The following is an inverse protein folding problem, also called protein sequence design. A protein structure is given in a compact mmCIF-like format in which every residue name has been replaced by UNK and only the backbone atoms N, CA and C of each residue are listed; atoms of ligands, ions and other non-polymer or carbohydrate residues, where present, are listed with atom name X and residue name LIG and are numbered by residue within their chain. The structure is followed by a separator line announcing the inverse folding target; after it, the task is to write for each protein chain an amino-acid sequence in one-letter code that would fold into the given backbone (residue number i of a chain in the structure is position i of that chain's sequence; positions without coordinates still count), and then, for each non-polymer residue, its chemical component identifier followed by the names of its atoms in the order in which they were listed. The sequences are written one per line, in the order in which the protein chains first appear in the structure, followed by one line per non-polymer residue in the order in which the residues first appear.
data_IF_090395516598
#
_entry.id   IF_090395516598
#
_cell.length_a   1.000
_cell.length_b   1.000
_cell.length_c   1.000
_cell.angle_alpha   90.00
_cell.angle_beta   90.00
_cell.angle_gamma   90.00
#
_symmetry.space_group_name_H-M   'P 1'
#
loop_
_entity.id
_entity.type
_entity.pdbx_description
1 polymer ?
#
# COMPACT_ATOMS: atom_id res chain seq x y z
N UNK A 1 -6.22 2.04 41.07
CA UNK A 1 -6.00 3.02 39.56
C UNK A 1 -4.70 1.99 39.13
N UNK A 2 -5.06 0.91 37.65
CA UNK A 2 -4.42 -0.13 37.06
C UNK A 2 -3.36 1.21 36.15
N UNK A 3 -2.45 1.40 36.21
CA UNK A 3 -1.83 1.62 34.90
C UNK A 3 -1.63 1.04 33.85
N UNK A 4 -2.48 1.62 32.94
CA UNK A 4 -2.17 0.99 31.38
C UNK A 4 -0.72 1.31 31.11
N UNK A 5 -0.21 0.24 31.07
CA UNK A 5 0.78 0.24 30.23
C UNK A 5 0.51 0.45 28.99
N UNK A 6 0.48 1.76 28.20
CA UNK A 6 1.05 1.91 26.54
C UNK A 6 1.84 1.22 26.03
N UNK A 7 1.46 -0.43 25.70
CA UNK A 7 2.58 -1.05 24.79
C UNK A 7 2.63 0.19 22.98
N UNK A 8 3.87 0.64 22.95
CA UNK A 8 3.78 1.44 22.43
C UNK A 8 2.96 0.94 21.06
N UNK A 9 1.89 1.50 20.16
CA UNK A 9 1.30 0.71 19.13
C UNK A 9 2.47 0.64 17.67
N UNK A 10 1.91 -0.13 17.35
CA UNK A 10 2.87 -0.98 16.38
C UNK A 10 2.46 -0.23 14.86
N UNK A 11 3.37 0.22 14.25
CA UNK A 11 3.80 1.08 13.38
C UNK A 11 3.36 0.89 11.82
N UNK A 12 2.44 1.30 11.69
CA UNK A 12 1.80 1.23 10.15
C UNK A 12 2.44 1.79 8.95
N UNK A 13 3.28 2.12 8.35
CA UNK A 13 3.84 2.60 7.02
C UNK A 13 2.63 2.44 5.46
N UNK A 14 1.95 3.51 5.24
CA UNK A 14 1.15 3.65 4.25
C UNK A 14 2.26 3.70 3.02
N UNK A 15 2.31 2.86 2.26
CA UNK A 15 3.05 3.40 0.92
C UNK A 15 2.27 4.25 -0.11
N UNK A 16 2.42 5.17 -0.93
CA UNK A 16 1.85 5.90 -1.81
C UNK A 16 3.04 6.15 -3.02
N UNK A 17 2.64 5.07 -4.08
CA UNK A 17 3.30 5.56 -4.91
C UNK A 17 2.69 6.62 -6.38
N UNK A 18 3.79 7.78 -6.77
CA UNK A 18 2.82 9.18 -7.54
C UNK A 18 3.63 9.03 -8.40
N UNK A 19 2.52 9.25 -9.38
CA UNK A 19 3.51 9.87 -10.78
C UNK A 19 2.37 10.91 -11.49
N UNK A 20 2.02 12.20 -11.47
CA UNK A 20 0.94 13.14 -11.95
C UNK A 20 -0.41 12.22 -11.08
N UNK A 21 -0.45 12.93 -9.37
CA UNK A 21 -1.29 12.42 -8.89
C UNK A 21 -2.18 13.86 -8.00
N UNK A 22 -1.48 15.11 -8.33
CA UNK A 22 -1.71 16.21 -7.58
C UNK A 22 -3.26 15.94 -7.79
N UNK A 23 -4.21 16.16 -8.80
CA UNK A 23 -5.58 15.60 -8.19
C UNK A 23 -6.22 14.98 -7.04
N UNK A 24 -5.32 13.98 -6.90
CA UNK A 24 -5.84 12.83 -6.26
C UNK A 24 -5.19 12.89 -4.65
N UNK A 25 -4.22 13.50 -4.95
CA UNK A 25 -3.30 12.94 -3.39
C UNK A 25 -3.75 13.62 -2.36
N UNK A 26 -4.56 14.60 -2.66
CA UNK A 26 -5.18 15.63 -1.03
C UNK A 26 -5.90 15.02 -0.74
N UNK A 27 -7.21 14.72 -1.61
CA UNK A 27 -8.28 13.70 -1.20
C UNK A 27 -7.84 12.07 -0.42
N UNK A 28 -6.86 11.64 -1.14
CA UNK A 28 -6.35 10.32 -0.40
C UNK A 28 -6.21 10.68 1.01
N UNK A 29 -5.31 11.66 1.63
CA UNK A 29 -4.14 11.82 2.39
C UNK A 29 -5.77 12.35 3.66
N UNK A 30 -6.13 13.05 3.15
CA UNK A 30 -7.33 13.39 4.06
C UNK A 30 -8.07 12.48 4.51
N UNK A 31 -8.61 11.67 3.09
CA UNK A 31 -9.48 10.31 3.60
C UNK A 31 -8.20 9.43 4.75
N UNK A 32 -7.46 9.22 4.28
CA UNK A 32 -6.63 8.35 4.85
C UNK A 32 -6.19 8.61 6.80
N UNK A 33 -6.14 10.14 6.84
CA UNK A 33 -6.25 10.56 7.92
C UNK A 33 -7.15 10.74 9.23
N UNK A 34 -8.38 10.55 8.03
CA UNK A 34 -9.83 10.68 9.03
C UNK A 34 -10.22 8.90 9.03
N UNK A 35 -10.00 8.22 8.62
CA UNK A 35 -9.80 6.89 8.72
C UNK A 35 -9.19 6.12 9.87
N UNK A 36 -7.90 6.44 9.60
CA UNK A 36 -6.47 6.27 10.63
C UNK A 36 -7.22 6.85 12.09
N UNK A 37 -7.52 7.82 11.95
CA UNK A 37 -7.48 8.34 13.60
C UNK A 37 -8.73 7.83 14.26
N UNK A 38 -9.35 6.64 13.96
CA UNK A 38 -10.09 5.85 14.32
C UNK A 38 -9.89 4.65 14.75
N UNK A 39 -8.58 4.20 14.34
CA UNK A 39 -7.72 2.88 14.48
C UNK A 39 -7.12 3.45 15.90
N UNK A 40 -7.48 2.48 17.22
CA UNK A 40 -6.91 2.26 17.71
C UNK A 40 -5.68 1.34 17.95
N UNK A 41 -4.40 1.49 18.57
CA UNK A 41 -3.14 0.41 18.94
C UNK A 41 -2.84 0.47 17.62
N UNK A 42 -2.58 1.37 16.77
CA UNK A 42 -1.93 1.42 16.06
C UNK A 42 -1.17 3.03 15.40
N UNK A 43 0.06 3.03 15.40
CA UNK A 43 0.48 4.26 14.81
C UNK A 43 0.93 4.38 13.04
N UNK A 44 0.08 5.44 12.27
CA UNK A 44 0.07 5.32 11.04
C UNK A 44 0.90 6.61 10.34
N UNK A 45 1.21 6.10 9.27
CA UNK A 45 2.42 6.93 8.79
C UNK A 45 2.17 7.30 7.26
N UNK A 46 1.83 7.89 6.66
CA UNK A 46 1.91 7.94 5.21
C UNK A 46 3.26 8.78 4.32
N UNK A 47 3.69 7.60 3.34
CA UNK A 47 4.51 7.55 3.08
C UNK A 47 4.50 8.19 1.35
N UNK A 48 4.59 9.26 1.14
CA UNK A 48 4.19 9.26 -0.82
C UNK A 48 5.91 9.13 -1.44
N UNK A 49 5.30 8.22 -1.83
CA UNK A 49 7.09 8.21 -2.98
C UNK A 49 6.69 8.72 -4.29
N UNK A 50 7.26 10.05 -4.63
CA UNK A 50 6.97 10.92 -5.80
C UNK A 50 8.24 9.85 -6.91
N UNK A 51 7.70 9.87 -8.42
CA UNK A 51 8.84 9.65 -9.10
C UNK A 51 8.84 11.27 -10.14
N UNK A 52 9.24 12.22 -9.59
CA UNK A 52 9.57 13.67 -9.69
C UNK A 52 8.50 13.79 -11.22
N UNK A 53 7.03 13.76 -10.01
CA UNK A 53 6.25 13.91 -10.88
C UNK A 53 6.01 15.60 -11.57
N UNK A 54 6.17 16.40 -12.70
CA UNK A 54 6.24 16.99 -13.44
C UNK A 54 5.08 18.40 -13.19
N UNK A 55 3.55 17.52 -12.70
CA UNK A 55 2.29 18.50 -11.81
C UNK A 55 2.22 19.00 -11.17
N UNK A 56 3.51 18.65 -10.21
CA UNK A 56 3.36 19.63 -8.80
C UNK A 56 3.19 18.87 -7.63
N UNK A 57 3.11 17.44 -7.84
CA UNK A 57 2.58 16.41 -6.81
C UNK A 57 3.24 16.84 -5.41
N UNK A 58 4.59 16.66 -5.96
CA UNK A 58 5.59 16.83 -4.76
C UNK A 58 5.30 18.26 -3.72
N UNK A 59 5.38 19.52 -4.35
CA UNK A 59 4.84 20.49 -3.50
C UNK A 59 3.96 20.57 -3.07
N UNK A 60 2.57 19.70 -3.49
CA UNK A 60 1.49 19.88 -2.90
C UNK A 60 1.75 18.87 -1.43
N UNK A 61 2.17 18.19 -1.45
CA UNK A 61 2.67 16.65 -0.65
C UNK A 61 3.64 17.85 0.53
N UNK A 62 4.43 18.29 0.16
CA UNK A 62 5.35 19.21 1.26
C UNK A 62 4.45 19.90 1.63
N UNK A 63 3.43 20.77 1.40
CA UNK A 63 2.24 21.76 2.37
C UNK A 63 1.69 20.61 3.46
N UNK A 64 1.20 19.72 3.05
CA UNK A 64 0.53 18.65 3.74
C UNK A 64 1.42 18.19 5.10
N UNK A 65 2.76 18.08 4.89
CA UNK A 65 3.85 17.36 6.22
C UNK A 65 3.70 18.85 7.04
N UNK A 66 3.59 19.72 6.81
CA UNK A 66 3.17 21.06 7.84
C UNK A 66 1.72 21.04 8.44
N UNK A 67 0.35 20.52 8.18
CA UNK A 67 -0.52 19.96 8.40
C UNK A 67 -0.41 18.74 9.16
N UNK A 68 0.12 17.64 8.51
CA UNK A 68 -0.05 16.15 9.11
C UNK A 68 1.80 15.76 9.73
N UNK A 69 1.90 15.87 10.77
CA UNK A 69 3.50 15.39 10.88
C UNK A 69 3.95 14.16 10.48
N UNK A 70 3.04 13.22 10.15
CA UNK A 70 3.00 11.95 9.41
C UNK A 70 3.38 11.56 8.31
N UNK A 71 3.06 12.61 7.68
CA UNK A 71 3.34 12.51 5.64
C UNK A 71 4.55 13.07 5.71
N UNK A 72 5.17 11.82 4.55
CA UNK A 72 6.39 11.56 4.59
C UNK A 72 6.58 11.85 2.91
N UNK A 73 7.70 12.47 2.25
CA UNK A 73 7.60 12.50 1.01
C UNK A 73 9.07 11.90 0.49
N UNK A 74 9.10 10.95 -0.28
CA UNK A 74 10.47 10.90 -0.83
C UNK A 74 10.56 10.53 -2.16
N UNK A 75 10.93 11.56 -2.73
CA UNK A 75 11.61 11.63 -4.33
C UNK A 75 12.12 11.16 -4.57
N UNK A 76 12.16 10.26 -6.19
CA UNK A 76 13.27 9.82 -6.77
C UNK A 76 12.79 9.93 -8.37
N UNK A 77 13.83 8.95 -9.31
CA UNK A 77 14.14 8.87 -10.72
C UNK A 77 12.31 8.15 -10.69
N UNK A 78 11.84 8.37 -11.93
CA UNK A 78 11.02 7.49 -12.61
C UNK A 78 11.94 6.56 -13.27
N UNK A 79 11.43 5.23 -12.53
CA UNK A 79 12.09 4.20 -12.99
C UNK A 79 11.23 3.17 -12.70
N UNK A 80 9.61 3.20 -12.83
CA UNK A 80 8.10 2.41 -12.74
C UNK A 80 8.17 2.13 -11.39
N UNK A 81 6.80 1.80 -11.58
CA UNK A 81 6.00 1.39 -10.03
C UNK A 81 6.67 0.26 -9.10
N UNK A 82 7.17 -0.85 -9.47
CA UNK A 82 7.96 -1.60 -9.04
C UNK A 82 9.01 -1.03 -7.72
N UNK A 83 10.04 -0.35 -8.81
CA UNK A 83 11.10 0.38 -8.23
C UNK A 83 10.87 1.53 -6.88
N UNK A 84 9.71 2.25 -7.41
CA UNK A 84 9.09 2.71 -6.34
C UNK A 84 8.56 2.51 -5.03
N UNK A 85 7.71 1.30 -5.44
CA UNK A 85 6.91 0.54 -4.51
C UNK A 85 8.61 -0.03 -3.04
N UNK A 86 9.63 -0.90 -4.29
CA UNK A 86 10.78 -0.95 -3.34
C UNK A 86 11.27 0.52 -2.57
N UNK A 87 11.57 0.98 -3.14
CA UNK A 87 12.26 2.54 -2.58
C UNK A 87 11.39 2.75 -1.50
N UNK A 88 10.34 2.82 -1.36
CA UNK A 88 9.30 3.19 -0.63
C UNK A 88 9.46 2.29 0.53
N UNK A 89 9.56 0.77 0.16
CA UNK A 89 9.25 -0.46 1.37
C UNK A 89 10.90 -0.11 2.50
N UNK A 90 12.27 -0.18 1.79
CA UNK A 90 13.17 0.17 1.99
C UNK A 90 13.10 1.17 3.32
N UNK A 91 12.35 2.63 2.51
CA UNK A 91 12.30 3.62 3.55
C UNK A 91 11.43 3.83 4.84
N UNK A 92 10.34 2.83 4.53
CA UNK A 92 9.22 2.56 5.11
C UNK A 92 9.84 1.58 6.58
N UNK A 93 10.48 0.69 6.40
CA UNK A 93 11.58 -0.52 7.45
C UNK A 93 12.61 0.33 8.05
N UNK A 94 13.44 0.73 7.22
CA UNK A 94 14.22 1.66 7.44
C UNK A 94 14.83 2.30 8.19
N UNK A 95 14.03 3.52 7.83
CA UNK A 95 13.70 5.24 8.42
C UNK A 95 12.81 5.29 9.08
N UNK A 96 11.74 4.68 8.74
CA UNK A 96 10.52 4.83 9.65
C UNK A 96 9.76 3.71 10.66
N UNK A 97 10.74 2.42 10.79
CA UNK A 97 10.42 1.52 11.53
C UNK A 97 9.28 0.95 11.52
N UNK A 98 8.52 0.90 10.52
CA UNK A 98 7.10 -0.20 10.26
C UNK A 98 7.45 -1.41 10.63
N UNK A 99 6.25 -1.53 11.67
CA UNK A 99 5.96 -3.27 11.87
C UNK A 99 5.47 -3.27 10.89
N UNK A 100 4.02 -3.07 10.27
CA UNK A 100 3.54 -3.78 9.17
C UNK A 100 3.19 -2.42 7.68
N UNK A 101 3.01 -2.70 6.91
CA UNK A 101 3.32 -2.17 5.26
C UNK A 101 2.40 -2.25 4.97
N UNK A 102 1.32 -1.18 4.60
CA UNK A 102 0.37 -1.30 3.30
C UNK A 102 1.19 -0.55 2.46
N UNK A 103 0.52 -1.16 0.98
CA UNK A 103 0.71 -0.15 -0.56
C UNK A 103 -0.65 -0.20 -0.99
N UNK A 104 -0.97 0.82 -1.13
CA UNK A 104 -2.32 1.55 -2.51
C UNK A 104 -1.18 2.54 -3.50
N UNK A 105 -2.53 2.46 -4.52
CA UNK A 105 -1.96 3.07 -5.53
C UNK A 105 -3.15 4.48 -5.07
N UNK A 106 -1.98 5.90 -5.53
CA UNK A 106 -2.56 7.18 -5.06
C UNK A 106 -4.17 7.33 -6.24
N UNK A 107 -4.45 6.90 -6.84
CA UNK A 107 -5.32 7.42 -8.48
C UNK A 107 -6.25 7.46 -8.14
N UNK A 108 -7.32 6.82 -6.43
CA UNK A 108 -8.58 6.36 -5.98
C UNK A 108 -9.01 5.50 -6.19
N UNK A 109 -8.00 4.64 -7.28
CA UNK A 109 -8.58 3.11 -7.64
C UNK A 109 -8.90 2.07 -6.71
N UNK A 110 -8.45 1.92 -5.23
CA UNK A 110 -8.25 1.92 -4.17
C UNK A 110 -8.97 2.81 -3.45
N UNK A 111 -9.94 2.03 -2.88
CA UNK A 111 -10.75 2.87 -1.64
C UNK A 111 -10.32 2.82 -0.66
N UNK A 112 -10.13 3.76 0.40
CA UNK A 112 -9.49 3.73 1.65
C UNK A 112 -10.33 3.25 2.72
N UNK A 113 -11.48 3.49 2.51
CA UNK A 113 -12.44 2.66 3.28
C UNK A 113 -12.12 1.31 4.09
N UNK A 114 -11.47 0.81 2.87
CA UNK A 114 -11.51 -0.68 2.79
C UNK A 114 -9.96 -0.90 4.25
N UNK A 115 -8.97 -0.15 4.29
CA UNK A 115 -7.87 -0.06 5.33
C UNK A 115 -8.17 -0.65 6.40
N UNK A 116 -9.38 -0.28 7.57
CA UNK A 116 -9.55 -0.89 8.28
C UNK A 116 -10.03 -2.34 8.33
N UNK A 117 -10.67 -3.10 7.46
CA UNK A 117 -10.40 -4.39 7.08
C UNK A 117 -9.65 -5.38 7.26
N UNK A 118 -8.62 -4.72 6.42
CA UNK A 118 -7.14 -5.11 6.12
C UNK A 118 -7.07 -5.54 7.37
N UNK A 119 -6.52 -4.18 8.20
CA UNK A 119 -5.44 -4.10 9.44
C UNK A 119 -6.72 -5.07 10.72
N UNK A 120 -7.73 -5.37 10.51
CA UNK A 120 -9.11 -6.09 11.51
C UNK A 120 -8.19 -7.39 11.07
N UNK A 121 -8.05 -7.74 9.88
CA UNK A 121 -7.40 -9.26 9.62
C UNK A 121 -5.84 -9.65 9.85
N UNK A 122 -5.38 -8.83 9.92
CA UNK A 122 -3.86 -8.44 10.40
C UNK A 122 -4.02 -9.07 11.81
N UNK A 123 -4.75 -7.89 12.75
CA UNK A 123 -4.66 -8.21 14.08
C UNK A 123 -5.13 -9.69 14.29
N UNK A 124 -6.50 -10.36 13.44
CA UNK A 124 -6.44 -11.74 13.79
C UNK A 124 -5.42 -12.92 13.22
N UNK A 125 -4.28 -12.68 13.45
CA UNK A 125 -2.97 -12.94 12.76
C UNK A 125 -2.96 -13.91 11.25
N UNK A 126 -3.67 -12.93 10.58
CA UNK A 126 -3.12 -12.56 8.97
C UNK A 126 -1.46 -12.25 8.71
N UNK A 127 -0.67 -12.77 7.78
CA UNK A 127 0.28 -12.36 7.98
C UNK A 127 0.38 -11.44 6.40
N UNK A 128 -0.12 -11.52 5.45
CA UNK A 128 -0.52 -10.90 4.20
C UNK A 128 -2.24 -10.58 3.84
N UNK A 129 -2.58 -9.55 3.75
CA UNK A 129 -3.89 -9.12 3.02
C UNK A 129 -3.87 -8.93 1.91
N UNK A 130 -4.85 -9.22 0.82
CA UNK A 130 -4.46 -8.71 -0.55
C UNK A 130 -6.16 -7.93 -0.76
N UNK A 131 -6.20 -6.93 -1.13
CA UNK A 131 -7.40 -6.32 -1.98
C UNK A 131 -7.83 -7.33 -3.11
N UNK A 132 -9.42 -7.76 -3.14
CA UNK A 132 -9.71 -8.41 -4.28
C UNK A 132 -10.53 -7.88 -4.97
N UNK A 133 -10.15 -8.05 -6.49
CA UNK A 133 -11.43 -7.57 -7.02
C UNK A 133 -12.62 -8.48 -7.75
N UNK A 134 -12.43 -10.02 -7.08
CA UNK A 134 -12.77 -11.09 -7.62
C UNK A 134 -13.51 -11.83 -6.68
N UNK A 135 -14.17 -11.32 -5.55
CA UNK A 135 -14.47 -11.82 -4.46
C UNK A 135 -15.70 -10.60 -4.05
N UNK A 136 -17.20 -11.23 -3.35
CA UNK A 136 -17.74 -10.41 -3.02
C UNK A 136 -18.16 -9.08 -2.47
N UNK A 137 -18.19 -8.01 -2.82
CA UNK A 137 -17.91 -6.90 -2.10
C UNK A 137 -16.41 -6.07 -3.04
N UNK A 138 -15.90 -7.00 -3.99
CA UNK A 138 -14.92 -6.39 -5.31
C UNK A 138 -15.69 -5.87 -6.17
N UNK A 139 -14.57 -4.81 -6.79
CA UNK A 139 -15.27 -4.32 -8.22
C UNK A 139 -13.87 -3.98 -9.32
N UNK A 140 -14.34 -4.67 -10.80
CA UNK A 140 -13.53 -4.20 -11.20
C UNK A 140 -14.08 -3.03 -11.91
N UNK A 141 -12.80 -2.12 -12.29
CA UNK A 141 -13.06 -0.71 -12.72
C UNK A 141 -14.07 -0.55 -13.96
N UNK A 142 -14.76 0.40 -14.06
CA UNK A 142 -15.67 0.76 -15.20
C UNK A 142 -14.88 0.72 -16.41
N UNK A 143 -13.75 1.81 -16.27
CA UNK A 143 -12.78 2.07 -17.46
C UNK A 143 -12.24 0.68 -18.30
N UNK A 144 -12.09 -0.46 -17.95
CA UNK A 144 -11.24 -1.47 -17.91
C UNK A 144 -11.74 -1.78 -19.66
N UNK A 145 -11.19 -2.04 -20.77
CA UNK A 145 -11.49 -2.25 -21.73
C UNK A 145 -11.54 -3.76 -21.17
N UNK A 146 -12.06 -4.26 -22.23
CA UNK A 146 -12.76 -5.92 -22.10
C UNK A 146 -11.26 -7.30 -22.23
N UNK A 147 -10.53 -6.38 -23.38
CA UNK A 147 -9.25 -7.32 -22.94
C UNK A 147 -8.16 -7.14 -21.45
N UNK A 148 -8.23 -6.19 -21.25
CA UNK A 148 -7.95 -5.88 -19.67
C UNK A 148 -8.58 -7.37 -18.40
N UNK A 149 -9.98 -6.85 -18.52
CA UNK A 149 -10.53 -7.84 -18.08
C UNK A 149 -10.57 -9.49 -18.28
N UNK A 150 -10.07 -10.16 -19.24
CA UNK A 150 -9.80 -10.80 -19.46
C UNK A 150 -8.51 -11.48 -19.20
N UNK A 151 -7.44 -10.99 -19.52
CA UNK A 151 -6.29 -10.90 -19.50
C UNK A 151 -6.03 -10.86 -17.88
N UNK A 152 -6.59 -10.18 -16.69
CA UNK A 152 -6.41 -10.06 -15.65
C UNK A 152 -6.75 -11.60 -14.65
N UNK A 153 -7.97 -11.95 -14.95
CA UNK A 153 -8.64 -13.16 -14.97
C UNK A 153 -8.13 -14.23 -15.35
N UNK A 154 -7.82 -14.02 -16.62
CA UNK A 154 -6.58 -15.53 -16.91
C UNK A 154 -5.34 -15.67 -16.33
N UNK A 155 -4.56 -14.38 -16.07
CA UNK A 155 -3.47 -14.48 -15.29
C UNK A 155 -3.71 -14.94 -13.73
N UNK A 156 -4.55 -14.35 -13.32
CA UNK A 156 -5.10 -14.63 -11.89
C UNK A 156 -5.25 -16.13 -11.97
N UNK A 157 -6.01 -16.72 -13.06
CA UNK A 157 -6.69 -18.08 -12.79
C UNK A 157 -5.17 -19.15 -13.48
N UNK A 158 -4.27 -18.75 -13.98
CA UNK A 158 -3.25 -19.04 -14.40
C UNK A 158 -2.00 -19.64 -13.02
N UNK A 159 -2.22 -18.43 -12.41
CA UNK A 159 -1.26 -18.07 -11.15
C UNK A 159 -1.98 -18.83 -10.02
N UNK A 160 -3.20 -18.61 -9.57
CA UNK A 160 -3.74 -19.80 -8.57
C UNK A 160 -3.53 -20.99 -8.47
N UNK A 161 -3.95 -21.54 -9.63
CA UNK A 161 -3.87 -23.10 -10.40
C UNK A 161 -2.57 -23.50 -10.46
N UNK A 162 -1.00 -22.70 -11.08
CA UNK A 162 0.16 -23.13 -10.83
C UNK A 162 0.70 -23.18 -9.54
N UNK A 163 0.13 -22.34 -8.63
CA UNK A 163 0.69 -22.52 -7.34
C UNK A 163 0.25 -22.65 -6.30
N UNK A 164 -1.00 -23.80 -6.80
CA UNK A 164 -2.11 -24.76 -6.24
C UNK A 164 -2.71 -23.75 -4.84
N UNK A 165 -2.47 -22.64 -4.83
CA UNK A 165 -3.21 -21.17 -3.72
C UNK A 165 -4.49 -21.16 -3.95
N UNK A 166 -5.60 -22.43 -3.79
CA UNK A 166 -6.80 -21.41 -4.45
C UNK A 166 -7.67 -20.70 -3.10
N UNK A 167 -7.19 -20.33 -1.99
CA UNK A 167 -7.59 -18.98 -1.43
C UNK A 167 -7.79 -17.64 -1.87
N UNK A 168 -6.62 -17.24 -2.73
CA UNK A 168 -5.87 -16.07 -2.89
C UNK A 168 -6.83 -16.09 -4.58
N UNK A 169 -7.73 -15.16 -4.48
CA UNK A 169 -8.45 -14.95 -5.84
C UNK A 169 -8.08 -13.64 -7.04
N UNK A 170 -7.20 -12.61 -5.94
CA UNK A 170 -6.09 -11.43 -7.10
C UNK A 170 -4.75 -11.41 -6.45
N UNK A 171 -3.55 -12.47 -7.17
CA UNK A 171 -2.28 -11.98 -7.48
C UNK A 171 -1.96 -10.87 -7.91
N UNK A 172 -2.50 -10.26 -9.02
CA UNK A 172 -2.38 -8.64 -9.33
C UNK A 172 -2.84 -7.51 -8.60
N UNK A 173 -3.62 -7.80 -8.11
CA UNK A 173 -3.86 -6.62 -6.98
C UNK A 173 -2.98 -6.07 -6.35
N UNK A 174 -2.98 -4.58 -6.20
CA UNK A 174 -2.18 -3.48 -5.79
C UNK A 174 -2.43 -3.38 -3.90
N UNK A 175 -2.95 -3.42 -3.88
CA UNK A 175 -3.54 -3.06 -2.17
C UNK A 175 -3.53 -3.94 -1.59
N UNK A 176 -2.24 -3.87 -0.90
CA UNK A 176 -1.74 -4.95 -0.21
C UNK A 176 -1.42 -4.76 1.86
N UNK A 177 -1.87 -5.65 2.45
CA UNK A 177 -0.78 -5.03 4.21
C UNK A 177 -0.64 -6.02 4.00
N UNK A 178 0.84 -6.05 4.98
CA UNK A 178 1.55 -7.32 5.28
C UNK A 178 2.31 -6.90 6.70
N UNK A 179 3.28 -8.16 7.58
CA UNK A 179 3.93 -7.53 8.08
C UNK A 179 5.74 -7.61 7.44
N UNK A 180 6.36 -6.93 8.07
CA UNK A 180 7.53 -6.37 7.85
C UNK A 180 8.52 -7.63 7.53
N UNK A 181 8.30 -8.65 8.20
CA UNK A 181 8.95 -10.24 8.15
C UNK A 181 8.80 -10.36 6.51
N UNK A 182 8.31 -10.42 6.07
CA UNK A 182 7.92 -10.22 4.27
C UNK A 182 8.62 -9.73 3.46
N UNK A 183 8.93 -8.16 3.71
CA UNK A 183 9.61 -7.47 3.38
C UNK A 183 11.22 -8.07 3.24
N UNK A 184 11.46 -8.67 4.79
CA UNK A 184 12.88 -8.61 4.76
C UNK A 184 12.91 -10.22 4.11
N UNK A 185 12.06 -10.87 4.09
CA UNK A 185 12.04 -12.33 2.91
C UNK A 185 12.29 -12.14 1.58
N UNK A 186 11.86 -11.08 1.36
CA UNK A 186 11.57 -10.41 -0.45
C UNK A 186 13.12 -10.13 -0.64
N UNK A 187 13.42 -8.69 0.17
CA UNK A 187 14.18 -8.38 0.40
C UNK A 187 15.92 -9.05 0.28
N UNK A 188 16.40 -10.77 0.82
CA UNK A 188 17.02 -11.07 0.98
C UNK A 188 16.95 -12.28 -0.85
N UNK A 189 16.02 -12.43 -1.13
CA UNK A 189 15.82 -12.66 -2.46
C UNK A 189 15.71 -11.55 -3.81
N UNK A 190 15.73 -10.45 -3.60
CA UNK A 190 15.61 -9.66 -4.86
C UNK A 190 16.97 -9.41 -4.89
N UNK A 191 18.05 -9.28 -4.26
CA UNK A 191 19.42 -9.07 -4.38
C UNK A 191 19.94 -10.17 -6.22
N UNK A 192 18.95 -11.41 -6.11
CA UNK A 192 19.47 -12.28 -7.46
C UNK A 192 18.65 -11.86 -8.56
N UNK A 193 17.58 -11.61 -8.43
CA UNK A 193 16.68 -10.73 -9.62
C UNK A 193 16.41 -9.53 -9.82
N UNK A 194 16.76 -9.13 -11.78
CA UNK A 194 17.00 -8.11 -12.30
C UNK A 194 15.56 -7.79 -12.76
N UNK A 195 14.34 -8.60 -12.47
CA UNK A 195 13.20 -8.41 -13.18
C UNK A 195 11.86 -7.31 -12.35
N UNK A 196 10.89 -7.53 -13.19
CA UNK A 196 10.32 -6.81 -13.20
C UNK A 196 9.67 -7.45 -11.55
N UNK A 197 9.02 -6.42 -10.17
CA UNK A 197 8.55 -6.91 -9.45
C UNK A 197 6.94 -6.48 -9.15
#
# INVERSE_FOLDING_TARGET
MARTCLVPGMKIVVILPTYNERENIQSLLDALHRITKNIRGYEFSFLVVDDSSPDGTEKLVETYKDKYPRVYLLSGKKEGLGKALLRGMEYAVEMLKADIIAQMDADLSHDPEVLPQFIRQIKKGADFVIGSRYIPGGSIPDNWGLHRKIFSVIGNSIVRFGLGFTSVHDWTGGYRVYQKKYYEKLHMQMGKYRGYV
#
